data_IF_360880135664
#
_entry.id   IF_360880135664
#
_cell.length_a   1.000
_cell.length_b   1.000
_cell.length_c   1.000
_cell.angle_alpha   90.00
_cell.angle_beta   90.00
_cell.angle_gamma   90.00
#
_symmetry.space_group_name_H-M   'P 1'
#
loop_
_entity.id
_entity.type
_entity.pdbx_description
1 polymer ?
#
# COMPACT_ATOMS: atom_id res chain seq x y z
N UNK A 1 -5.85 -0.28 -29.53
CA UNK A 1 -5.55 -1.70 -29.61
C UNK A 1 -6.43 -1.94 -28.74
N UNK A 2 -5.85 -1.40 -27.21
CA UNK A 2 -6.91 -1.88 -26.23
C UNK A 2 -8.14 -1.94 -26.08
N UNK A 3 -8.39 -0.78 -26.32
CA UNK A 3 -9.79 -0.74 -26.72
C UNK A 3 -10.98 -1.62 -27.59
N UNK A 4 -10.27 -2.70 -28.57
CA UNK A 4 -10.78 -3.52 -29.54
C UNK A 4 -10.83 -4.82 -28.46
N UNK A 5 -9.97 -5.42 -27.63
CA UNK A 5 -9.79 -6.12 -26.81
C UNK A 5 -11.03 -6.32 -25.73
N UNK A 6 -11.18 -5.15 -25.21
CA UNK A 6 -12.53 -4.86 -24.15
C UNK A 6 -13.76 -5.13 -24.65
N UNK A 7 -13.83 -5.45 -25.93
CA UNK A 7 -15.27 -5.46 -27.07
C UNK A 7 -15.55 -7.19 -27.26
N UNK A 8 -14.40 -7.89 -26.45
CA UNK A 8 -14.24 -9.41 -26.66
C UNK A 8 -15.49 -9.82 -25.22
N UNK A 9 -17.02 -9.68 -25.57
CA UNK A 9 -17.91 -10.10 -25.14
C UNK A 9 -18.63 -11.30 -25.83
N UNK A 10 -18.99 -12.65 -25.08
CA UNK A 10 -20.02 -12.99 -25.93
C UNK A 10 -21.52 -12.79 -24.77
N UNK A 11 -22.27 -13.52 -25.42
CA UNK A 11 -23.86 -12.67 -24.79
C UNK A 11 -24.33 -12.93 -23.69
N UNK A 12 -23.38 -13.81 -23.00
CA UNK A 12 -23.55 -14.53 -21.52
C UNK A 12 -22.04 -13.92 -20.68
N UNK A 13 -20.93 -13.59 -20.91
CA UNK A 13 -19.95 -13.47 -20.22
C UNK A 13 -19.10 -12.54 -20.80
N UNK A 14 -18.35 -11.77 -20.00
CA UNK A 14 -16.82 -11.25 -19.87
C UNK A 14 -15.63 -12.01 -20.39
N UNK A 15 -15.38 -12.00 -21.66
CA UNK A 15 -14.73 -13.60 -22.23
C UNK A 15 -13.08 -12.76 -21.91
N UNK A 16 -13.15 -11.41 -21.14
CA UNK A 16 -11.41 -10.39 -20.91
C UNK A 16 -11.40 -9.90 -19.73
N UNK A 17 -10.74 -9.77 -18.85
CA UNK A 17 -10.47 -8.94 -17.92
C UNK A 17 -9.16 -7.99 -17.94
N UNK A 18 -9.00 -6.62 -18.20
CA UNK A 18 -8.06 -6.00 -18.33
C UNK A 18 -7.74 -5.32 -17.23
N UNK A 19 -6.23 -5.97 -16.40
CA UNK A 19 -6.14 -4.35 -15.41
C UNK A 19 -4.50 -3.61 -16.09
N UNK A 20 -5.25 -2.46 -16.06
CA UNK A 20 -4.08 -1.38 -15.98
C UNK A 20 -3.21 -0.78 -15.17
N UNK A 21 -2.23 -1.29 -15.03
CA UNK A 21 -1.07 -0.60 -13.85
C UNK A 21 -0.11 0.42 -14.12
N UNK A 22 0.37 0.84 -13.34
CA UNK A 22 1.23 2.12 -14.11
C UNK A 22 1.39 2.99 -12.71
N UNK A 23 2.72 4.20 -13.09
CA UNK A 23 3.00 4.91 -11.77
C UNK A 23 1.72 6.00 -11.74
N UNK A 24 1.71 6.97 -10.89
CA UNK A 24 0.57 7.80 -10.65
C UNK A 24 0.35 9.12 -12.22
N UNK A 25 1.21 9.26 -12.90
CA UNK A 25 1.20 9.42 -14.33
C UNK A 25 0.45 8.65 -15.34
N UNK A 26 0.19 7.78 -15.35
CA UNK A 26 -1.25 6.68 -15.56
C UNK A 26 -2.57 7.28 -15.77
N UNK A 27 -2.66 7.92 -14.69
CA UNK A 27 -4.56 8.92 -14.25
C UNK A 27 -4.00 9.61 -15.40
N UNK A 28 -2.91 10.78 -15.53
CA UNK A 28 -2.87 11.63 -16.51
C UNK A 28 -3.07 11.37 -17.64
N UNK A 29 -2.12 10.44 -18.27
CA UNK A 29 -2.23 9.59 -19.23
C UNK A 29 -3.79 9.48 -19.96
N UNK A 30 -4.43 8.66 -19.14
CA UNK A 30 -6.20 8.24 -19.34
C UNK A 30 -6.97 9.05 -19.66
N UNK A 31 -6.67 10.44 -18.73
CA UNK A 31 -7.38 11.87 -18.67
C UNK A 31 -7.42 12.31 -20.17
N UNK A 32 -6.10 11.83 -20.70
CA UNK A 32 -6.48 12.86 -22.31
C UNK A 32 -7.58 12.43 -23.05
N UNK A 33 -7.84 13.58 -24.02
CA UNK A 33 -9.23 13.79 -24.80
C UNK A 33 -8.80 12.65 -25.46
N UNK A 34 -8.15 12.02 -26.36
CA UNK A 34 -8.16 10.52 -27.42
C UNK A 34 -7.97 9.31 -26.80
N UNK A 35 -8.47 9.58 -25.04
CA UNK A 35 -8.95 8.09 -24.40
C UNK A 35 -9.83 8.11 -23.23
N UNK A 36 -11.00 8.89 -23.78
CA UNK A 36 -11.81 9.49 -22.98
C UNK A 36 -12.79 8.10 -23.07
N UNK A 37 -12.94 7.23 -24.47
CA UNK A 37 -13.66 5.93 -24.83
C UNK A 37 -13.45 4.32 -23.63
N UNK A 38 -11.51 4.81 -23.44
CA UNK A 38 -11.43 3.79 -22.58
C UNK A 38 -11.23 4.23 -21.31
N UNK A 39 -11.51 5.37 -20.74
CA UNK A 39 -11.53 5.97 -19.45
C UNK A 39 -13.47 5.57 -18.63
N UNK A 40 -14.27 5.92 -20.00
CA UNK A 40 -15.58 5.10 -19.53
C UNK A 40 -15.91 3.88 -19.68
N UNK A 41 -14.77 2.97 -19.35
CA UNK A 41 -14.93 1.00 -19.45
C UNK A 41 -13.94 0.82 -18.17
N UNK A 42 -13.65 1.58 -17.30
CA UNK A 42 -12.84 1.27 -16.55
C UNK A 42 -13.72 1.61 -15.45
N UNK A 43 -13.98 0.52 -14.84
CA UNK A 43 -15.11 0.64 -13.47
C UNK A 43 -14.43 0.43 -12.22
N UNK A 44 -13.48 0.35 -12.60
CA UNK A 44 -12.47 0.52 -10.75
C UNK A 44 -11.36 1.09 -10.96
N UNK A 45 -11.01 2.19 -9.87
CA UNK A 45 -9.60 3.08 -9.77
C UNK A 45 -9.43 2.71 -8.74
N UNK A 46 -8.09 2.36 -8.22
CA UNK A 46 -7.75 1.85 -7.46
C UNK A 46 -6.03 2.64 -7.16
N UNK A 47 -5.75 3.27 -6.21
CA UNK A 47 -4.37 3.56 -5.78
C UNK A 47 -3.79 3.21 -4.51
N UNK A 48 -2.28 2.47 -4.82
CA UNK A 48 -1.85 2.00 -3.78
C UNK A 48 -1.07 3.09 -3.01
N UNK A 49 -1.08 3.47 -2.01
CA UNK A 49 -0.38 4.83 -1.29
C UNK A 49 0.88 3.63 -0.13
N UNK A 50 1.50 4.50 0.37
CA UNK A 50 2.35 3.83 1.38
C UNK A 50 1.85 3.44 2.46
N UNK A 51 2.76 2.41 2.87
CA UNK A 51 2.03 2.24 4.05
C UNK A 51 2.30 2.72 5.34
N UNK A 52 1.55 2.73 6.20
CA UNK A 52 1.27 3.26 7.41
C UNK A 52 2.52 2.49 8.45
N UNK A 53 2.65 3.32 9.80
CA UNK A 53 3.67 2.45 10.56
C UNK A 53 3.51 1.32 10.97
N UNK A 54 1.98 0.99 11.20
CA UNK A 54 1.51 -0.23 11.15
C UNK A 54 1.86 -1.26 10.44
N UNK A 55 1.29 -0.61 9.41
CA UNK A 55 1.62 -1.83 7.92
C UNK A 55 2.96 -2.52 7.82
N UNK A 56 3.86 -0.92 7.77
CA UNK A 56 5.23 -1.06 7.83
C UNK A 56 6.04 -2.33 8.66
N UNK A 57 4.84 -2.32 9.67
CA UNK A 57 5.53 -3.55 10.86
C UNK A 57 5.13 -5.15 10.40
N UNK A 58 3.83 -4.85 9.82
CA UNK A 58 3.43 -6.14 9.37
C UNK A 58 3.69 -6.54 8.09
N UNK A 59 4.18 -5.94 7.19
CA UNK A 59 4.98 -6.04 6.01
C UNK A 59 6.52 -6.28 6.40
N UNK A 60 7.20 -5.55 7.27
CA UNK A 60 8.72 -6.49 8.22
C UNK A 60 8.62 -7.89 8.35
N UNK A 61 7.94 -8.02 9.00
CA UNK A 61 7.44 -9.74 9.46
C UNK A 61 7.37 -10.64 8.29
N UNK A 62 6.49 -10.40 7.79
CA UNK A 62 5.76 -10.92 6.75
C UNK A 62 6.91 -11.57 5.53
N UNK A 63 7.76 -10.17 5.12
CA UNK A 63 8.92 -10.74 4.71
C UNK A 63 9.52 -11.53 5.17
N UNK A 64 9.92 -11.61 6.44
CA UNK A 64 10.86 -12.48 7.10
C UNK A 64 10.24 -13.91 7.56
N UNK A 65 8.76 -13.89 7.42
CA UNK A 65 7.52 -15.21 7.40
C UNK A 65 7.84 -16.13 5.58
N UNK A 66 8.01 -15.13 4.64
CA UNK A 66 7.90 -15.62 3.56
C UNK A 66 9.63 -15.98 3.34
N UNK A 67 10.32 -15.45 3.97
CA UNK A 67 12.37 -15.99 4.07
C UNK A 67 12.19 -17.81 4.77
N UNK A 68 11.15 -17.80 5.36
CA UNK A 68 11.17 -19.21 5.59
C UNK A 68 11.32 -19.01 7.58
N UNK A 69 11.44 -17.49 8.20
CA UNK A 69 11.54 -17.76 9.39
C UNK A 69 11.34 -16.16 10.07
N UNK A 70 10.76 -15.82 10.21
CA UNK A 70 9.72 -14.79 11.16
C UNK A 70 10.56 -14.71 12.20
N UNK A 71 11.64 -15.10 12.45
CA UNK A 71 12.21 -14.88 14.18
C UNK A 71 13.47 -14.48 13.67
N UNK A 72 14.28 -14.74 12.39
CA UNK A 72 15.32 -14.31 12.22
C UNK A 72 16.17 -13.03 12.36
N UNK A 73 15.03 -11.96 12.84
CA UNK A 73 15.20 -10.91 13.41
C UNK A 73 14.38 -10.35 14.22
N UNK A 74 15.31 -9.75 15.50
CA UNK A 74 14.18 -9.58 16.63
C UNK A 74 14.12 -8.05 16.56
N UNK A 75 13.70 -7.37 15.88
CA UNK A 75 13.97 -5.41 15.52
C UNK A 75 12.85 -5.32 17.14
N UNK A 76 13.08 -4.24 18.09
CA UNK A 76 12.64 -3.28 18.84
C UNK A 76 11.47 -2.50 18.25
N UNK A 77 10.38 -2.71 19.15
CA UNK A 77 9.04 -1.75 18.66
C UNK A 77 9.41 -0.45 18.48
N UNK A 78 10.00 0.30 18.74
CA UNK A 78 10.54 1.59 19.11
C UNK A 78 11.60 1.81 17.52
N UNK A 79 11.92 0.69 17.37
CA UNK A 79 13.04 1.03 16.13
C UNK A 79 12.22 1.10 14.72
N UNK A 80 10.67 0.34 14.47
CA UNK A 80 10.06 0.49 13.41
C UNK A 80 9.02 1.71 13.29
N UNK A 81 9.15 3.09 13.85
CA UNK A 81 9.02 4.43 13.64
C UNK A 81 9.66 5.16 13.00
N UNK A 82 11.26 4.22 13.42
CA UNK A 82 12.39 4.80 12.65
C UNK A 82 12.54 4.39 11.17
N UNK A 83 12.35 2.95 11.09
CA UNK A 83 11.90 2.77 10.15
C UNK A 83 11.29 2.88 8.96
N UNK A 84 9.90 3.12 9.64
CA UNK A 84 9.32 4.02 8.99
C UNK A 84 9.45 5.25 8.59
N UNK A 85 9.85 5.95 9.80
CA UNK A 85 9.85 7.58 8.85
C UNK A 85 11.19 7.48 8.00
N UNK A 86 11.99 6.69 8.10
CA UNK A 86 13.31 6.82 7.25
C UNK A 86 12.54 6.07 5.45
N UNK A 87 12.14 5.37 5.83
CA UNK A 87 11.13 4.59 4.60
C UNK A 87 10.07 5.43 4.10
N UNK A 88 9.35 6.18 4.81
CA UNK A 88 8.61 6.84 4.28
C UNK A 88 7.82 5.57 3.75
N UNK A 89 7.24 4.49 4.61
CA UNK A 89 6.20 3.61 4.02
C UNK A 89 6.22 2.83 2.90
N UNK A 90 7.58 3.59 2.19
CA UNK A 90 7.67 2.61 0.61
C UNK A 90 8.60 1.08 0.73
N UNK A 91 7.48 0.27 0.67
CA UNK A 91 8.19 -1.20 0.31
C UNK A 91 9.28 -1.59 -0.01
N UNK A 92 9.92 -0.63 -1.04
CA UNK A 92 11.07 -1.08 -1.98
C UNK A 92 12.01 -0.69 -0.80
N UNK A 93 11.70 1.16 -0.10
CA UNK A 93 12.80 1.16 0.75
C UNK A 93 13.35 0.60 2.63
N UNK A 94 11.79 0.06 2.90
CA UNK A 94 11.39 -0.81 4.00
C UNK A 94 12.64 -2.04 3.26
N UNK A 95 12.83 -2.88 2.30
CA UNK A 95 13.26 -4.24 1.93
C UNK A 95 14.70 -3.51 2.07
N UNK A 96 15.14 -2.69 1.46
CA UNK A 96 16.83 -1.74 1.24
C UNK A 96 17.28 -2.06 2.80
N UNK A 97 16.19 -0.94 3.68
CA UNK A 97 16.81 -0.98 5.18
C UNK A 97 16.95 -2.15 5.60
N UNK A 98 15.71 -3.12 5.67
CA UNK A 98 16.08 -4.87 6.02
C UNK A 98 16.81 -5.23 6.36
N UNK A 99 17.43 -5.25 4.60
CA UNK A 99 18.59 -6.16 4.02
C UNK A 99 19.64 -5.00 5.03
N UNK A 100 20.03 -4.38 5.19
CA UNK A 100 21.04 -3.57 5.53
C UNK A 100 21.01 -3.64 7.34
N UNK A 101 19.86 -3.70 8.03
CA UNK A 101 19.80 -4.01 8.91
C UNK A 101 20.16 -5.76 9.58
N UNK A 102 19.68 -6.47 8.54
CA UNK A 102 20.02 -8.32 8.90
C UNK A 102 21.07 -8.43 8.82
N UNK A 103 22.33 -7.31 7.48
CA UNK A 103 23.75 -7.49 7.76
C UNK A 103 24.16 -7.14 9.05
N UNK A 104 24.21 -5.67 9.26
CA UNK A 104 24.42 -5.42 10.52
C UNK A 104 24.59 -6.22 11.74
N UNK A 105 23.30 -6.99 12.00
CA UNK A 105 23.09 -7.24 13.17
C UNK A 105 24.03 -8.63 13.43
N UNK A 106 24.29 -9.46 11.95
CA UNK A 106 24.91 -10.39 11.56
C UNK A 106 26.11 -9.82 11.47
N UNK A 107 26.95 -9.02 11.38
CA UNK A 107 28.24 -8.40 11.90
C UNK A 107 28.26 -8.51 12.57
N UNK A 108 27.77 -8.04 13.68
CA UNK A 108 28.06 -8.00 14.79
C UNK A 108 27.91 -9.01 15.80
N UNK A 109 27.05 -10.59 15.11
CA UNK A 109 26.67 -11.64 15.52
C UNK A 109 25.25 -11.68 16.85
N UNK A 110 25.16 -10.42 16.27
CA UNK A 110 23.45 -10.31 17.29
C UNK A 110 22.36 -11.02 16.81
N UNK A 111 21.06 -11.12 17.16
CA UNK A 111 20.05 -11.83 16.91
C UNK A 111 18.85 -10.02 16.24
N UNK A 112 19.43 -9.77 16.01
CA UNK A 112 18.66 -8.42 15.83
C UNK A 112 18.99 -7.19 15.89
N UNK A 113 19.42 -5.85 15.53
CA UNK A 113 19.96 -4.37 15.60
C UNK A 113 18.89 -3.86 16.89
N UNK A 114 19.60 -3.46 17.26
CA UNK A 114 19.51 -2.58 19.01
C UNK A 114 19.47 -1.30 18.03
N UNK A 115 18.86 0.01 18.94
CA UNK A 115 18.16 1.10 18.74
C UNK A 115 19.58 2.11 17.68
N UNK A 116 20.55 1.86 18.60
CA UNK A 116 21.83 2.86 18.24
C UNK A 116 22.17 2.18 16.41
N UNK A 117 22.29 1.13 16.42
CA UNK A 117 22.36 0.33 14.73
C UNK A 117 21.23 0.60 13.70
N UNK A 118 20.10 0.40 14.39
CA UNK A 118 18.95 1.46 13.17
C UNK A 118 19.21 2.90 13.07
N UNK A 119 20.18 3.83 13.83
CA UNK A 119 20.13 5.13 13.59
C UNK A 119 21.37 5.21 12.75
N UNK A 120 22.34 4.37 12.97
CA UNK A 120 23.59 4.26 11.79
C UNK A 120 23.60 3.69 10.68
N UNK A 121 22.40 2.76 10.85
CA UNK A 121 22.29 2.27 9.27
C UNK A 121 21.44 3.15 8.51
N UNK A 122 20.47 3.91 9.00
CA UNK A 122 19.88 4.79 8.00
C UNK A 122 20.55 6.29 7.97
N UNK A 123 21.52 6.25 8.60
CA UNK A 123 22.39 7.60 8.04
C UNK A 123 23.22 7.54 7.07
N UNK A 124 23.94 6.11 7.46
CA UNK A 124 24.97 5.67 6.29
C UNK A 124 24.14 5.63 4.68
N UNK A 125 23.02 5.33 5.28
CA UNK A 125 22.29 5.09 3.51
C UNK A 125 21.46 6.26 2.71
N UNK A 126 21.74 7.60 3.50
CA UNK A 126 20.86 8.78 3.28
C UNK A 126 22.34 8.87 2.75
N UNK A 127 23.49 8.39 2.38
CA UNK A 127 24.56 9.04 1.84
C UNK A 127 24.40 8.58 0.36
N UNK A 128 23.80 7.12 0.53
CA UNK A 128 24.00 6.24 -0.89
C UNK A 128 22.73 5.98 -1.75
N UNK A 129 21.07 6.22 -0.78
CA UNK A 129 20.31 5.93 -1.75
C UNK A 129 19.12 7.20 -1.84
N UNK A 130 19.29 7.80 -2.45
CA UNK A 130 18.11 8.78 -2.53
C UNK A 130 16.77 8.59 -1.44
N UNK A 131 16.54 8.55 -0.54
CA UNK A 131 15.83 8.46 0.72
C UNK A 131 14.58 9.00 0.38
N UNK A 132 13.53 9.24 0.45
CA UNK A 132 12.44 9.90 -0.43
C UNK A 132 12.73 11.41 0.70
N UNK A 133 12.54 12.35 0.17
CA UNK A 133 12.48 13.92 1.11
C UNK A 133 10.92 13.79 1.05
N UNK A 134 10.51 12.97 2.51
CA UNK A 134 9.62 13.16 3.18
C UNK A 134 8.78 14.53 3.10
N UNK A 135 9.64 15.60 3.50
CA UNK A 135 8.85 17.01 3.56
C UNK A 135 8.92 17.35 2.38
N UNK A 136 9.32 16.96 0.96
CA UNK A 136 8.92 17.39 -0.31
C UNK A 136 7.46 16.82 -1.03
N UNK A 137 6.52 15.53 -0.42
CA UNK A 137 5.88 15.27 -0.88
C UNK A 137 4.25 15.63 0.40
N UNK A 138 4.76 16.20 1.15
CA UNK A 138 3.56 16.48 2.06
C UNK A 138 3.01 18.00 1.83
N UNK A 139 3.38 18.59 0.84
CA UNK A 139 3.26 19.89 0.10
C UNK A 139 2.23 19.64 -1.23
N UNK A 140 1.80 18.41 -1.56
CA UNK A 140 0.93 17.76 -2.69
C UNK A 140 -0.39 17.75 -2.43
N UNK A 141 -0.54 17.04 -1.27
CA UNK A 141 -1.61 16.62 -1.20
C UNK A 141 -3.07 17.23 0.22
N UNK A 142 -2.81 18.51 0.30
CA UNK A 142 -3.64 19.15 0.50
C UNK A 142 -4.26 20.42 0.13
N UNK A 143 -4.75 20.22 -1.16
CA UNK A 143 -5.65 20.85 -1.87
C UNK A 143 -6.92 20.11 -2.29
N UNK A 144 -7.10 18.74 -2.28
CA UNK A 144 -8.39 18.06 -2.79
C UNK A 144 -9.05 17.22 -1.98
N UNK A 145 -9.83 18.14 -0.59
CA UNK A 145 -10.20 16.66 0.30
C UNK A 145 -11.64 18.82 1.01
N UNK A 146 -12.48 18.95 -0.38
CA UNK A 146 -13.58 19.53 0.18
C UNK A 146 -14.41 18.67 -1.54
N UNK A 147 -15.18 18.01 -1.28
CA UNK A 147 -16.80 17.50 -1.65
C UNK A 147 -16.66 16.56 -1.63
N UNK A 148 -17.17 15.92 -0.40
CA UNK A 148 -18.19 14.39 -0.53
C UNK A 148 -19.80 14.83 -0.41
N UNK A 149 -20.58 14.70 -1.55
CA UNK A 149 -21.85 15.23 -1.82
C UNK A 149 -22.89 14.01 -0.29
N UNK A 150 -23.41 14.95 1.12
CA UNK A 150 -23.78 14.14 2.02
C UNK A 150 -25.24 13.38 1.87
N UNK A 151 -25.45 13.16 0.65
CA UNK A 151 -26.62 12.35 0.46
C UNK A 151 -26.88 11.08 -0.03
N UNK A 152 -25.50 10.02 0.43
CA UNK A 152 -26.19 8.39 0.72
C UNK A 152 -26.04 8.40 1.54
N UNK A 153 -26.74 8.62 2.66
CA UNK A 153 -26.53 7.28 3.72
C UNK A 153 -27.73 7.52 3.82
N UNK A 154 -28.21 6.14 3.22
CA UNK A 154 -29.89 5.86 3.31
C UNK A 154 -29.65 4.76 4.40
N UNK A 155 -30.65 5.11 5.63
CA UNK A 155 -31.10 4.70 7.08
C UNK A 155 -31.76 3.37 6.25
N UNK A 156 -31.35 2.63 6.35
CA UNK A 156 -31.69 1.41 6.14
C UNK A 156 -31.50 0.54 7.78
N UNK A 157 -33.28 0.79 8.02
CA UNK A 157 -33.83 0.36 10.27
C UNK A 157 -34.27 -0.63 9.21
N UNK A 158 -34.00 -2.37 9.56
CA UNK A 158 -34.57 -3.55 9.62
C UNK A 158 -34.86 -3.52 11.13
N UNK A 159 -36.01 -3.87 11.35
CA UNK A 159 -36.57 -4.14 12.26
C UNK A 159 -36.57 -5.70 12.35
N UNK A 160 -36.27 -6.26 13.55
CA UNK A 160 -36.49 -7.98 13.27
C UNK A 160 -37.90 -8.12 13.91
N UNK A 161 -39.26 -8.38 13.54
CA UNK A 161 -39.98 -9.38 13.54
C UNK A 161 -39.46 -10.60 13.68
N UNK A 162 -39.72 -11.42 14.46
CA UNK A 162 -39.63 -12.80 14.99
C UNK A 162 -41.04 -12.92 15.53
N UNK A 163 -41.95 -13.62 15.04
CA UNK A 163 -43.13 -13.71 15.90
C UNK A 163 -43.21 -15.16 16.27
N UNK A 164 -43.21 -15.90 16.76
CA UNK A 164 -43.27 -17.38 17.38
C UNK A 164 -44.96 -17.01 17.38
N UNK A 165 -44.99 -18.21 16.71
CA UNK A 165 -46.43 -19.53 16.76
C UNK A 165 -46.00 -20.74 16.84
N UNK A 166 -46.30 -21.24 18.20
CA UNK A 166 -46.46 -22.84 18.55
C UNK A 166 -47.80 -23.19 18.18
N UNK A 167 -47.86 -24.28 18.21
CA UNK A 167 -48.93 -25.28 18.39
C UNK A 167 -49.70 -26.09 17.12
N UNK A 168 -49.46 -26.88 16.68
CA UNK A 168 -50.52 -28.36 17.01
C UNK A 168 -49.87 -29.28 16.01
#
# INVERSE_FOLDING_TARGET
EVRLLSNLESNEKKLLQIILVGQPELKTVIAQPGLQQLRQRISVDCHLGVLSSDETREYFFHRLECAGNVNACVLPDDCFALVHKASGGVPRLINILGDYLLLAAFSEGTKGPDFEMVIEVIDDLRGHVAFYDVNKSVSLDHSSSSDIPTHLVGSGSMANEFSDDSVQ
#
